data_IF_774693873447
#
_entry.id   IF_774693873447
#
_cell.length_a   1.000
_cell.length_b   1.000
_cell.length_c   1.000
_cell.angle_alpha   90.00
_cell.angle_beta   90.00
_cell.angle_gamma   90.00
#
_symmetry.space_group_name_H-M   'P 1'
#
loop_
_entity.id
_entity.type
_entity.pdbx_description
1 polymer ?
#
# COMPACT_ATOMS: atom_id res chain seq x y z
N UNK A 1 -5.38 30.60 -20.50
CA UNK A 1 -3.98 30.31 -20.04
C UNK A 1 -3.82 28.62 -19.82
N UNK A 2 -4.56 27.85 -19.33
CA UNK A 2 -4.47 26.31 -18.40
C UNK A 2 -3.83 25.16 -19.48
N UNK A 3 -3.26 25.61 -20.83
CA UNK A 3 -2.85 23.96 -21.57
C UNK A 3 -1.50 24.13 -21.80
N UNK A 4 -0.88 25.65 -21.47
CA UNK A 4 0.64 25.39 -22.01
C UNK A 4 1.51 25.07 -20.25
N UNK A 5 0.86 25.02 -19.15
CA UNK A 5 2.07 24.37 -18.13
C UNK A 5 1.70 23.14 -17.46
N UNK A 6 0.87 22.47 -18.40
CA UNK A 6 0.36 20.64 -18.11
C UNK A 6 1.54 20.01 -19.02
N UNK A 7 2.29 20.60 -20.20
CA UNK A 7 3.09 20.00 -21.15
C UNK A 7 4.46 19.92 -20.74
N UNK A 8 5.26 20.93 -19.92
CA UNK A 8 6.47 21.27 -19.86
C UNK A 8 6.22 20.60 -18.27
N UNK A 9 5.67 20.84 -17.67
CA UNK A 9 5.35 19.69 -16.21
C UNK A 9 5.75 17.91 -16.82
N UNK A 10 5.01 17.78 -17.76
CA UNK A 10 5.16 16.48 -17.64
C UNK A 10 6.55 15.85 -18.64
N UNK A 11 6.97 16.91 -19.94
CA UNK A 11 8.14 16.84 -20.34
C UNK A 11 9.88 17.01 -19.43
N UNK A 12 9.67 17.63 -18.17
CA UNK A 12 10.45 17.89 -17.57
C UNK A 12 10.50 16.32 -16.27
N UNK A 13 9.32 16.03 -15.76
CA UNK A 13 9.57 14.54 -15.45
C UNK A 13 9.86 14.06 -16.15
N UNK A 14 9.65 13.93 -17.35
CA UNK A 14 10.72 12.43 -18.64
C UNK A 14 11.85 12.61 -18.94
N UNK A 15 12.22 14.03 -18.70
CA UNK A 15 13.54 13.99 -19.13
C UNK A 15 15.07 13.68 -17.57
N UNK A 16 13.91 13.73 -16.17
CA UNK A 16 14.33 13.47 -14.74
C UNK A 16 14.25 11.68 -14.75
N UNK A 17 13.28 11.22 -15.47
CA UNK A 17 12.66 10.06 -15.64
C UNK A 17 14.13 8.84 -15.79
N UNK A 18 14.69 9.08 -17.09
CA UNK A 18 15.86 8.34 -17.33
C UNK A 18 16.94 8.11 -16.31
N UNK A 19 17.43 9.27 -15.88
CA UNK A 19 18.65 9.61 -15.41
C UNK A 19 18.59 8.76 -13.70
N UNK A 20 17.73 8.68 -13.41
CA UNK A 20 17.11 8.05 -11.94
C UNK A 20 16.86 6.35 -12.09
N UNK A 21 16.37 6.04 -12.93
CA UNK A 21 15.82 4.35 -13.01
C UNK A 21 17.33 3.72 -13.48
N UNK A 22 18.52 4.35 -14.43
CA UNK A 22 19.91 4.06 -14.61
C UNK A 22 20.71 3.71 -13.21
N UNK A 23 20.42 4.30 -12.26
CA UNK A 23 20.85 4.45 -10.90
C UNK A 23 20.26 3.30 -10.12
N UNK A 24 18.94 2.59 -10.23
CA UNK A 24 18.16 1.84 -9.67
C UNK A 24 18.37 0.86 -9.78
N UNK A 25 18.99 0.14 -10.68
CA UNK A 25 19.36 -0.99 -11.40
C UNK A 25 20.61 -1.45 -11.18
N UNK A 26 20.79 -2.38 -10.01
CA UNK A 26 21.85 -2.60 -9.84
C UNK A 26 21.72 -4.52 -9.14
N UNK A 27 22.17 -4.98 -10.34
CA UNK A 27 21.71 -6.76 -9.41
C UNK A 27 22.45 -6.91 -8.84
N UNK A 28 22.03 -7.46 -7.39
CA UNK A 28 22.98 -8.80 -7.14
C UNK A 28 23.47 -8.85 -5.53
N UNK A 29 23.29 -9.53 -4.89
CA UNK A 29 23.81 -10.18 -3.66
C UNK A 29 24.16 -8.62 -2.72
N UNK A 30 23.30 -9.89 -1.39
CA UNK A 30 23.52 -9.28 -0.02
C UNK A 30 24.81 -8.67 1.05
N UNK A 31 25.17 -7.71 1.23
CA UNK A 31 25.54 -7.43 2.85
C UNK A 31 24.84 -6.42 3.07
N UNK A 32 23.45 -5.91 4.22
CA UNK A 32 22.44 -5.51 4.62
C UNK A 32 24.08 -3.89 4.80
N UNK A 33 24.08 -2.83 4.11
CA UNK A 33 23.84 -1.40 4.28
C UNK A 33 22.27 -0.79 3.86
N UNK A 34 21.74 -0.32 4.73
CA UNK A 34 20.75 0.57 4.91
C UNK A 34 21.17 1.61 3.34
N UNK A 35 20.51 1.51 2.52
CA UNK A 35 20.48 2.16 1.13
C UNK A 35 18.93 2.69 1.16
N UNK A 36 19.35 4.25 1.69
CA UNK A 36 17.94 4.89 1.71
C UNK A 36 17.61 5.55 0.38
N UNK A 37 16.63 4.95 -0.97
CA UNK A 37 17.06 5.57 -1.94
C UNK A 37 15.66 6.62 -1.76
N UNK A 38 16.32 8.05 -2.29
CA UNK A 38 15.61 9.23 -2.33
C UNK A 38 13.86 8.86 -3.30
N UNK A 39 13.07 9.51 -2.18
CA UNK A 39 11.87 9.27 -3.13
C UNK A 39 11.63 10.04 -4.39
N UNK A 40 11.12 9.54 -5.52
CA UNK A 40 10.60 9.88 -6.95
C UNK A 40 9.97 11.52 -6.51
N UNK A 41 9.00 11.51 -5.59
CA UNK A 41 8.64 12.78 -5.17
C UNK A 41 9.25 13.44 -4.05
N UNK A 42 10.45 14.81 -4.53
CA UNK A 42 10.75 15.37 -3.43
C UNK A 42 9.59 16.10 -2.64
N UNK A 43 8.93 16.96 -2.70
CA UNK A 43 7.65 17.24 -1.85
C UNK A 43 6.21 16.50 -2.10
N UNK A 44 5.59 17.23 -0.85
CA UNK A 44 4.20 16.48 -1.02
C UNK A 44 3.36 17.36 -1.88
N UNK A 45 2.42 16.43 -3.27
CA UNK A 45 1.95 16.78 -4.41
C UNK A 45 0.72 17.44 -3.81
N UNK A 46 -0.11 17.28 -2.58
CA UNK A 46 -1.29 17.04 -2.02
C UNK A 46 -1.39 17.94 -0.98
N UNK A 47 -1.78 19.48 -0.90
CA UNK A 47 -1.16 20.54 -0.33
C UNK A 47 -2.91 20.23 0.64
N UNK A 48 -3.63 19.66 0.47
CA UNK A 48 -4.85 19.23 1.13
C UNK A 48 -4.80 18.86 2.40
N UNK A 49 -4.91 19.43 3.41
CA UNK A 49 -4.25 19.48 4.82
C UNK A 49 -5.75 18.38 5.07
N UNK A 50 -6.01 17.52 4.90
CA UNK A 50 -7.40 16.66 4.97
C UNK A 50 -6.89 14.99 5.82
N UNK A 51 -8.06 14.68 7.19
CA UNK A 51 -7.59 13.81 7.76
C UNK A 51 -7.95 12.59 6.85
N UNK A 52 -6.98 11.82 6.57
CA UNK A 52 -7.36 10.18 6.19
C UNK A 52 -8.40 9.57 7.12
N UNK A 53 -9.33 9.08 6.46
CA UNK A 53 -10.77 8.63 7.90
C UNK A 53 -9.85 7.18 8.14
N UNK A 54 -10.60 6.54 9.32
CA UNK A 54 -9.99 5.37 10.09
C UNK A 54 -10.31 4.47 8.76
N UNK A 55 -10.15 3.28 8.71
CA UNK A 55 -10.38 2.15 8.18
C UNK A 55 -10.24 0.65 8.74
N UNK A 56 -10.37 -0.35 8.18
CA UNK A 56 -9.67 -1.22 8.77
C UNK A 56 -8.71 -2.06 8.23
N UNK A 57 -8.07 -3.25 8.88
CA UNK A 57 -6.84 -3.61 8.29
C UNK A 57 -7.22 -4.90 7.73
N UNK A 58 -8.38 -5.13 8.05
CA UNK A 58 -8.60 -6.06 7.11
C UNK A 58 -8.04 -7.65 7.42
N UNK A 59 -8.73 -8.70 6.66
CA UNK A 59 -8.59 -10.04 7.29
C UNK A 59 -7.00 -10.94 7.49
N UNK A 60 -6.36 -10.64 6.56
CA UNK A 60 -4.82 -10.76 5.69
C UNK A 60 -3.72 -9.41 6.79
N UNK A 61 -3.96 -9.74 8.00
CA UNK A 61 -2.89 -8.67 8.44
C UNK A 61 -1.71 -9.89 9.75
N UNK A 62 -1.05 -9.78 9.36
CA UNK A 62 -0.28 -10.61 10.08
C UNK A 62 1.16 -10.25 10.22
N UNK A 63 1.40 -9.26 11.99
CA UNK A 63 2.29 -8.11 12.28
C UNK A 63 3.69 -9.00 11.83
N UNK A 64 3.75 -10.64 12.38
CA UNK A 64 4.97 -10.53 12.52
C UNK A 64 6.11 -11.15 11.01
N UNK A 65 4.85 -11.26 9.96
CA UNK A 65 5.81 -10.87 8.87
C UNK A 65 5.83 -9.87 7.89
N UNK A 66 6.12 -8.42 8.93
CA UNK A 66 6.43 -7.24 8.24
C UNK A 66 7.82 -7.61 8.37
N UNK A 67 8.31 -6.94 7.60
CA UNK A 67 10.10 -6.51 7.25
C UNK A 67 10.58 -5.37 7.53
N UNK A 68 11.44 -4.51 8.08
CA UNK A 68 11.49 -2.98 7.46
C UNK A 68 12.70 -3.58 5.88
N UNK A 69 12.19 -2.80 4.79
CA UNK A 69 12.71 -2.72 3.75
C UNK A 69 12.10 -1.97 2.56
N UNK A 70 12.98 -1.28 2.10
CA UNK A 70 12.19 -0.36 0.92
C UNK A 70 11.56 -0.77 -0.51
N UNK A 71 11.91 -2.76 -0.60
CA UNK A 71 11.51 -3.16 -1.55
C UNK A 71 11.06 -4.44 -0.85
N UNK A 72 9.29 -4.56 -1.25
CA UNK A 72 8.71 -5.68 -0.32
C UNK A 72 8.37 -6.83 -1.99
N UNK A 73 9.00 -6.57 -2.79
CA UNK A 73 8.51 -7.19 -4.17
C UNK A 73 8.45 -8.75 -3.75
N UNK A 74 9.86 -8.94 -3.51
CA UNK A 74 10.44 -10.76 -3.27
C UNK A 74 10.23 -11.35 -4.82
N UNK A 75 9.91 -12.29 -4.66
CA UNK A 75 9.23 -12.93 -6.08
C UNK A 75 8.16 -12.81 -6.66
N UNK A 76 7.86 -11.87 -5.91
CA UNK A 76 6.15 -11.57 -7.33
C UNK A 76 6.13 -11.08 -8.49
N UNK A 77 5.23 -11.82 -9.30
CA UNK A 77 5.47 -11.29 -10.90
C UNK A 77 3.84 -10.22 -10.61
N UNK A 78 4.26 -9.03 -11.70
CA UNK A 78 3.62 -8.80 -11.61
C UNK A 78 3.91 -6.64 -12.62
N UNK A 79 3.09 -5.95 -12.64
CA UNK A 79 3.30 -4.85 -13.13
C UNK A 79 4.19 -4.03 -11.90
N UNK A 80 5.83 -3.66 -11.79
CA UNK A 80 6.20 -2.73 -10.98
C UNK A 80 5.43 -1.41 -10.35
N UNK A 81 5.93 -1.44 -9.57
CA UNK A 81 4.93 0.17 -8.63
C UNK A 81 6.04 0.45 -7.55
N UNK A 82 6.43 1.61 -8.07
CA UNK A 82 7.15 2.46 -6.72
C UNK A 82 6.14 3.66 -6.07
N UNK A 83 6.00 3.20 -5.01
CA UNK A 83 4.94 3.92 -3.95
C UNK A 83 5.56 5.29 -3.21
N UNK A 84 4.78 6.07 -3.55
CA UNK A 84 5.50 7.59 -2.78
C UNK A 84 4.63 7.64 -1.53
N UNK A 85 4.69 7.33 -0.16
CA UNK A 85 3.26 7.84 0.68
C UNK A 85 3.74 8.91 1.38
N UNK A 86 3.71 10.06 0.95
CA UNK A 86 3.63 11.29 1.86
C UNK A 86 2.95 10.87 3.49
N UNK A 87 3.06 11.69 4.34
CA UNK A 87 2.59 11.98 5.76
C UNK A 87 2.89 13.19 6.74
N UNK A 88 1.39 13.80 6.65
CA UNK A 88 1.38 15.06 7.24
C UNK A 88 0.66 15.18 8.49
N UNK A 89 0.81 15.88 9.30
CA UNK A 89 0.49 16.11 10.55
C UNK A 89 -0.73 17.12 10.59
N UNK A 90 -1.98 16.63 10.47
CA UNK A 90 -3.22 17.23 10.54
C UNK A 90 -3.53 19.22 11.64
N UNK A 91 -2.74 18.73 12.38
CA UNK A 91 -3.12 19.69 13.37
C UNK A 91 -1.44 21.10 12.95
N UNK A 92 -0.75 20.89 12.62
CA UNK A 92 0.71 21.52 12.07
C UNK A 92 0.38 21.65 10.76
N UNK A 93 0.42 20.90 9.66
CA UNK A 93 -0.02 20.36 8.40
C UNK A 93 1.35 20.42 7.95
N UNK A 94 2.26 20.19 8.77
CA UNK A 94 3.48 19.89 8.19
C UNK A 94 4.12 17.93 8.44
N UNK A 95 5.15 18.46 7.32
CA UNK A 95 5.37 17.09 7.15
C UNK A 95 5.98 16.17 8.28
N UNK A 96 5.41 14.72 8.34
CA UNK A 96 5.95 13.94 9.45
C UNK A 96 7.08 13.44 9.09
N UNK A 97 8.16 13.12 10.00
CA UNK A 97 9.37 12.55 9.29
C UNK A 97 9.76 11.54 10.77
N UNK A 98 10.53 10.51 9.73
CA UNK A 98 10.78 9.49 11.11
C UNK A 98 9.38 8.63 12.33
N UNK A 99 8.49 8.55 10.56
CA UNK A 99 7.57 8.14 11.06
C UNK A 99 6.96 6.89 9.94
N UNK A 100 6.99 5.39 11.13
CA UNK A 100 6.89 4.47 9.66
C UNK A 100 5.60 3.81 9.05
N UNK A 101 5.42 3.68 7.82
CA UNK A 101 4.60 3.13 6.97
C UNK A 101 4.45 1.91 7.21
N UNK A 102 3.98 1.47 7.28
CA UNK A 102 3.37 -0.09 7.04
C UNK A 102 2.71 -0.43 6.06
N UNK A 103 2.82 -1.27 5.26
CA UNK A 103 1.67 -1.48 4.20
C UNK A 103 2.11 -2.82 3.87
N UNK A 104 0.84 -3.28 3.31
CA UNK A 104 0.57 -4.96 2.76
C UNK A 104 -0.45 -5.07 1.61
N UNK A 105 -0.19 -5.83 0.72
CA UNK A 105 -1.35 -5.90 -0.33
C UNK A 105 -1.43 -7.67 -0.71
N UNK A 106 -2.25 -8.04 -1.53
CA UNK A 106 -2.03 -9.43 -2.07
C UNK A 106 -1.27 -9.15 -3.73
N UNK A 107 -0.95 -10.50 -4.01
CA UNK A 107 -0.06 -10.63 -5.13
C UNK A 107 -0.86 -10.10 -6.42
N UNK A 108 -0.61 -10.23 -7.85
CA UNK A 108 -1.66 -10.57 -8.75
C UNK A 108 -2.38 -11.16 -9.17
N UNK A 109 -2.53 -12.44 -8.24
CA UNK A 109 -3.63 -13.51 -8.00
C UNK A 109 -4.81 -12.96 -7.27
N UNK A 110 -4.32 -12.38 -6.20
CA UNK A 110 -5.05 -11.82 -4.72
C UNK A 110 -4.94 -12.77 -3.83
N UNK A 111 -3.69 -13.05 -4.02
CA UNK A 111 -3.10 -14.19 -2.44
C UNK A 111 -2.20 -13.43 -1.59
N UNK A 112 -2.68 -13.21 -0.66
CA UNK A 112 -1.81 -12.51 0.61
C UNK A 112 -0.43 -13.64 1.09
N UNK A 113 0.56 -13.50 1.17
CA UNK A 113 1.55 -13.58 2.11
C UNK A 113 1.20 -13.62 3.62
N UNK A 114 1.73 -14.99 3.92
CA UNK A 114 1.22 -16.06 5.27
C UNK A 114 0.13 -16.36 5.44
N UNK A 115 -0.60 -16.44 4.11
CA UNK A 115 -2.37 -16.78 4.17
C UNK A 115 -1.81 -17.77 2.54
N UNK A 116 -1.19 -18.09 1.99
CA UNK A 116 -1.13 -19.06 0.66
C UNK A 116 -2.02 -20.18 0.88
N UNK A 117 -1.81 -20.78 1.69
CA UNK A 117 -3.45 -21.76 1.86
C UNK A 117 -4.56 -21.12 1.97
N UNK A 118 -4.86 -20.22 1.71
CA UNK A 118 -6.27 -19.79 1.61
C UNK A 118 -6.62 -18.96 0.31
N UNK A 119 -7.70 -19.86 -0.42
CA UNK A 119 -8.02 -19.05 -1.80
C UNK A 119 -8.52 -17.57 -1.69
N UNK A 120 -7.73 -17.19 -2.59
CA UNK A 120 -8.35 -15.82 -2.63
C UNK A 120 -9.87 -15.91 -3.49
N UNK A 121 -10.64 -16.85 -3.89
CA UNK A 121 -11.11 -16.74 -4.82
C UNK A 121 -12.34 -16.90 -3.51
N UNK A 122 -12.67 -17.55 -2.96
CA UNK A 122 -13.60 -17.73 -1.41
C UNK A 122 -13.80 -16.56 -0.94
N UNK A 123 -15.08 -15.93 -0.84
CA UNK A 123 -15.68 -14.99 -0.30
C UNK A 123 -15.07 -15.10 1.51
N UNK A 124 -14.53 -14.07 2.49
CA UNK A 124 -14.64 -14.26 3.70
C UNK A 124 -15.17 -14.97 5.08
N UNK A 125 -16.48 -14.26 4.69
CA UNK A 125 -17.73 -15.45 5.68
C UNK A 125 -17.55 -16.70 5.35
N UNK A 126 -17.66 -17.51 4.31
CA UNK A 126 -17.68 -18.47 3.69
C UNK A 126 -16.70 -19.18 4.12
N UNK A 127 -15.20 -18.70 3.96
CA UNK A 127 -14.34 -19.26 4.78
C UNK A 127 -14.01 -19.56 6.04
N UNK A 128 -14.72 -18.43 6.85
CA UNK A 128 -14.98 -18.85 8.04
C UNK A 128 -15.61 -19.58 8.65
N UNK A 129 -16.99 -20.14 7.25
CA UNK A 129 -17.79 -21.40 7.91
C UNK A 129 -16.80 -22.54 7.43
N UNK A 130 -15.93 -22.62 6.38
CA UNK A 130 -15.27 -23.80 6.03
C UNK A 130 -14.14 -24.20 7.37
N UNK A 131 -13.94 -23.10 7.92
CA UNK A 131 -12.65 -23.35 8.98
C UNK A 131 -13.28 -23.53 10.31
N UNK A 132 -15.17 -23.66 10.34
CA UNK A 132 -15.79 -23.26 11.55
C UNK A 132 -15.06 -22.39 12.75
N UNK A 133 -14.55 -21.53 12.59
CA UNK A 133 -14.68 -20.17 12.90
C UNK A 133 -16.11 -19.43 13.38
N UNK A 134 -16.54 -19.19 14.93
CA UNK A 134 -17.70 -18.29 14.91
C UNK A 134 -17.19 -17.39 15.66
N UNK A 135 -15.96 -16.82 16.46
CA UNK A 135 -15.48 -16.17 17.52
C UNK A 135 -14.24 -15.23 16.24
N UNK A 136 -14.72 -15.25 15.41
CA UNK A 136 -12.99 -14.17 14.13
C UNK A 136 -13.09 -12.15 15.10
N UNK A 137 -12.37 -12.20 15.08
CA UNK A 137 -11.66 -10.65 15.44
C UNK A 137 -11.02 -10.28 14.82
N UNK A 138 -11.40 -9.55 13.57
CA UNK A 138 -9.63 -8.76 12.93
C UNK A 138 -9.09 -8.02 13.36
N UNK A 139 -7.42 -8.14 12.62
CA UNK A 139 -6.15 -7.92 12.96
C UNK A 139 -6.36 -8.59 14.70
N UNK A 140 -6.47 -9.68 15.07
CA UNK A 140 -6.51 -10.56 16.25
C UNK A 140 -6.82 -11.84 15.91
N UNK A 141 -7.70 -12.57 15.75
CA UNK A 141 -7.52 -14.05 15.42
C UNK A 141 -6.77 -14.48 14.17
N UNK A 142 -5.85 -15.39 14.43
CA UNK A 142 -4.79 -15.66 13.52
C UNK A 142 -5.35 -16.66 12.40
N UNK A 143 -5.11 -16.10 11.04
CA UNK A 143 -5.32 -17.35 9.89
C UNK A 143 -4.30 -17.44 9.20
N UNK A 144 -3.10 -17.08 9.99
CA UNK A 144 -2.40 -17.41 8.74
C UNK A 144 -1.65 -19.29 8.54
N UNK A 145 -1.27 -19.47 6.88
CA UNK A 145 -1.18 -20.72 6.80
C UNK A 145 0.66 -20.89 6.44
N UNK A 146 1.52 -20.31 6.66
CA UNK A 146 2.90 -20.02 6.27
C UNK A 146 3.61 -19.25 7.12
N UNK A 147 5.39 -19.09 6.22
CA UNK A 147 5.57 -17.86 6.90
C UNK A 147 5.80 -16.95 5.60
N UNK A 148 5.47 -16.84 4.63
CA UNK A 148 5.74 -16.15 3.17
C UNK A 148 5.85 -14.27 3.77
N UNK A 149 6.51 -13.65 3.24
CA UNK A 149 6.57 -12.38 3.95
C UNK A 149 6.09 -11.40 2.46
N UNK A 150 6.31 -11.52 1.28
CA UNK A 150 5.94 -11.00 0.22
C UNK A 150 4.96 -10.25 -0.15
N UNK A 151 5.41 -8.53 -0.41
CA UNK A 151 4.09 -7.87 -0.97
C UNK A 151 3.70 -7.64 1.05
N UNK A 152 4.62 -7.15 1.95
CA UNK A 152 4.80 -6.95 3.21
C UNK A 152 5.85 -5.91 3.30
N UNK A 153 5.69 -4.64 4.04
CA UNK A 153 6.75 -3.49 4.42
C UNK A 153 6.47 -2.63 5.08
N UNK A 154 7.65 -2.43 5.75
CA UNK A 154 7.79 -1.51 6.79
C UNK A 154 9.28 -0.44 6.26
N UNK A 155 8.58 1.12 6.05
CA UNK A 155 9.74 2.13 6.00
C UNK A 155 9.76 3.24 6.71
N UNK A 156 10.59 3.98 6.79
CA UNK A 156 10.29 5.26 7.64
C UNK A 156 10.20 6.01 6.65
N UNK A 157 9.75 7.45 6.88
CA UNK A 157 9.35 8.38 6.41
C UNK A 157 10.66 9.63 5.99
N UNK A 158 10.98 10.26 5.12
CA UNK A 158 12.12 11.07 5.04
C UNK A 158 11.88 11.98 6.05
N UNK A 159 13.32 13.82 5.92
CA UNK A 159 12.57 14.86 6.33
C UNK A 159 11.91 14.89 6.31
N UNK A 160 11.05 15.20 4.75
CA UNK A 160 9.90 15.53 4.29
C UNK A 160 8.71 14.74 3.94
N UNK A 161 8.85 13.70 5.17
CA UNK A 161 8.05 13.09 5.70
C UNK A 161 7.10 12.21 4.37
N UNK A 162 7.74 11.29 3.19
CA UNK A 162 7.95 11.06 2.27
C UNK A 162 8.83 9.39 2.69
N UNK A 163 8.09 8.39 2.58
CA UNK A 163 8.30 7.68 2.15
C UNK A 163 8.17 6.78 0.81
N UNK A 164 9.09 6.05 0.12
CA UNK A 164 9.40 5.32 -1.39
C UNK A 164 9.56 3.83 -1.13
N UNK A 165 8.36 3.05 -1.62
CA UNK A 165 8.61 1.29 -1.31
C UNK A 165 8.17 1.00 -2.60
N UNK A 166 9.20 0.26 -3.43
CA UNK A 166 8.83 -0.64 -4.10
C UNK A 166 8.16 -1.87 -4.02
N UNK A 167 6.94 -2.32 -5.08
CA UNK A 167 6.80 -3.32 -5.14
C UNK A 167 5.88 -3.94 -6.39
N UNK A 168 4.91 -4.80 -7.04
CA UNK A 168 3.71 -4.95 -7.98
C UNK A 168 2.35 -4.07 -7.55
N UNK A 169 2.01 -3.51 -8.64
CA UNK A 169 0.49 -3.73 -8.57
C UNK A 169 -0.49 -4.91 -7.99
N UNK A 170 -1.29 -4.43 -6.75
CA UNK A 170 -1.88 -5.52 -5.85
C UNK A 170 -3.17 -6.30 -7.38
N UNK A 171 -3.55 -7.48 -7.34
CA UNK A 171 -4.35 -7.81 -7.90
C UNK A 171 -5.74 -7.79 -7.29
N UNK A 172 -7.00 -8.36 -7.28
CA UNK A 172 -7.95 -9.00 -6.55
C UNK A 172 -8.43 -9.47 -5.47
N UNK A 173 -9.71 -9.93 -4.84
CA UNK A 173 -9.81 -11.35 -4.23
C UNK A 173 -11.57 -10.88 -3.95
N UNK A 174 -12.11 -11.79 -3.70
CA UNK A 174 -13.31 -12.57 -3.50
C UNK A 174 -13.71 -11.11 -2.73
N UNK A 175 -14.49 -10.37 -3.08
CA UNK A 175 -15.68 -9.42 -2.82
C UNK A 175 -14.98 -7.84 -2.72
N UNK A 176 -13.83 -7.90 -2.49
CA UNK A 176 -12.37 -6.37 -2.56
C UNK A 176 -12.67 -6.07 -3.83
N UNK A 177 -12.38 -4.71 -4.31
CA UNK A 177 -11.68 -3.75 -4.78
C UNK A 177 -9.86 -4.33 -4.63
N UNK A 178 -9.32 -3.32 -6.01
CA UNK A 178 -8.24 -3.47 -5.79
C UNK A 178 -7.67 -2.44 -4.69
N UNK A 179 -6.71 -2.91 -3.88
CA UNK A 179 -6.35 -1.84 -2.85
C UNK A 179 -4.90 -2.51 -2.34
N UNK A 180 -4.57 -1.31 -1.42
CA UNK A 180 -3.20 -1.30 -0.36
C UNK A 180 -3.73 -1.25 0.82
N UNK A 181 -3.19 -2.45 1.74
CA UNK A 181 -3.18 -1.52 3.63
C UNK A 181 -2.28 -0.21 3.75
N UNK A 182 -2.60 0.23 4.53
CA UNK A 182 -1.70 1.08 5.28
C UNK A 182 -1.82 1.18 6.09
N UNK A 183 -0.70 1.28 7.71
CA UNK A 183 -0.62 1.88 8.81
C UNK A 183 0.25 3.01 9.25
N UNK A 184 0.23 3.88 9.87
CA UNK A 184 1.35 4.36 10.25
C UNK A 184 1.52 4.45 11.97
N UNK A 185 2.83 4.64 11.97
CA UNK A 185 3.32 4.60 13.65
C UNK A 185 4.36 5.52 13.60
N UNK A 186 3.97 6.42 14.57
CA UNK A 186 4.70 7.46 15.07
C UNK A 186 5.71 7.23 16.09
N UNK A 187 5.63 5.79 16.36
CA UNK A 187 7.14 5.73 17.42
C UNK A 187 7.64 4.10 16.89
N UNK A 188 8.78 3.57 16.92
CA UNK A 188 9.07 2.77 16.25
C UNK A 188 10.75 2.23 16.61
N UNK A 189 10.96 1.69 17.20
CA UNK A 189 12.67 0.96 17.56
C UNK A 189 12.49 -0.44 16.62
N UNK A 190 14.00 0.08 16.38
CA UNK A 190 15.15 -1.29 15.41
C UNK A 190 15.35 -2.05 16.67
N UNK A 191 14.98 -3.12 16.87
CA UNK A 191 15.83 -3.97 17.53
C UNK A 191 17.38 -4.82 17.27
N UNK A 192 18.07 -5.29 18.13
CA UNK A 192 19.17 -5.61 17.56
C UNK A 192 19.28 -6.83 16.88
N UNK A 193 18.32 -7.55 17.10
CA UNK A 193 17.68 -8.72 16.06
C UNK A 193 17.21 -8.52 14.74
N UNK A 194 17.60 -7.15 14.83
CA UNK A 194 16.26 -6.80 13.08
C UNK A 194 14.91 -6.82 13.62
N UNK A 195 14.10 -6.85 14.36
CA UNK A 195 12.74 -6.86 14.39
C UNK A 195 12.57 -5.73 15.18
N UNK A 196 11.06 -5.24 14.20
CA UNK A 196 10.20 -3.51 14.78
C UNK A 196 9.89 -4.04 16.26
N UNK A 197 9.80 -3.06 16.75
CA UNK A 197 8.78 -2.49 17.61
C UNK A 197 8.13 -1.26 17.18
N UNK A 198 7.02 -1.83 16.51
CA UNK A 198 6.27 -0.38 16.25
C UNK A 198 5.62 0.28 17.73
N UNK A 199 5.61 1.20 18.04
CA UNK A 199 4.72 1.53 18.96
C UNK A 199 3.27 1.77 18.60
N UNK A 200 2.18 2.53 18.81
CA UNK A 200 1.24 2.63 18.80
C UNK A 200 1.22 3.20 17.18
N UNK A 201 -0.15 2.39 16.76
CA UNK A 201 -0.71 2.76 15.58
C UNK A 201 -1.39 3.90 15.42
N UNK A 202 -1.42 5.06 15.02
CA UNK A 202 -1.95 6.74 14.25
C UNK A 202 -3.07 6.40 13.50
N UNK A 203 -2.74 5.10 12.59
CA UNK A 203 -3.83 5.68 11.36
C UNK A 203 -4.14 4.07 10.97
N UNK A 204 -4.89 3.53 10.53
CA UNK A 204 -5.17 2.37 9.64
C UNK A 204 -6.16 3.01 8.35
N UNK A 205 -5.94 2.44 6.79
CA UNK A 205 -6.53 2.68 5.60
C UNK A 205 -6.34 1.94 4.93
N UNK A 206 -7.46 2.23 3.64
CA UNK A 206 -6.73 1.31 2.33
C UNK A 206 -6.27 2.31 1.47
N UNK A 207 -5.62 2.36 0.39
CA UNK A 207 -5.27 2.95 -0.93
C UNK A 207 -5.66 2.35 -2.01
N UNK A 208 -6.49 2.82 -2.97
CA UNK A 208 -7.10 2.32 -3.88
C UNK A 208 -6.67 3.08 -5.52
N UNK A 209 -7.23 2.09 -6.25
CA UNK A 209 -6.61 2.78 -7.50
C UNK A 209 -7.78 3.19 -8.24
N UNK A 210 -7.79 4.39 -9.67
CA UNK A 210 -9.01 4.34 -10.77
C UNK A 210 -9.42 3.41 -11.19
N UNK A 211 -10.63 3.23 -11.70
CA UNK A 211 -10.99 2.23 -12.45
C UNK A 211 -10.45 2.19 -14.05
N UNK A 212 -9.94 3.15 -14.56
CA UNK A 212 -8.90 3.33 -15.73
C UNK A 212 -7.44 2.45 -15.40
N UNK A 213 -6.90 2.58 -14.51
CA UNK A 213 -5.88 2.13 -13.99
C UNK A 213 -6.06 0.61 -13.78
N UNK A 214 -6.83 0.10 -12.68
CA UNK A 214 -7.64 -1.23 -12.85
C UNK A 214 -7.37 -1.85 -14.10
N UNK A 215 -8.61 -1.31 -14.64
CA UNK A 215 -8.39 -1.98 -15.86
C UNK A 215 -7.73 -2.51 -17.14
N UNK A 216 -6.58 -1.24 -17.26
CA UNK A 216 -5.39 -1.06 -17.90
C UNK A 216 -4.69 -2.60 -17.54
N UNK A 217 -4.44 -2.28 -15.89
CA UNK A 217 -3.56 -3.76 -15.66
C UNK A 217 -4.26 -5.19 -15.72
N UNK A 218 -5.01 -5.17 -14.92
CA UNK A 218 -6.17 -6.48 -15.54
C UNK A 218 -6.08 -7.24 -16.61
N UNK A 219 -5.95 -6.40 -17.54
CA UNK A 219 -5.74 -6.70 -18.87
C UNK A 219 -4.44 -7.26 -19.43
N UNK A 220 -3.41 -7.58 -18.40
CA UNK A 220 -1.95 -7.97 -19.33
C UNK A 220 -1.66 -9.08 -17.83
N UNK A 221 -0.91 -9.69 -18.79
CA UNK A 221 -0.34 -10.92 -17.59
C UNK A 221 0.70 -10.37 -16.59
N UNK A 222 0.49 -10.87 -15.56
CA UNK A 222 -0.30 -12.31 -14.94
C UNK A 222 -1.81 -12.14 -14.61
N UNK A 223 -2.13 -11.23 -14.61
CA UNK A 223 -3.23 -10.50 -13.97
C UNK A 223 -4.66 -11.01 -15.23
N UNK A 224 -4.43 -10.91 -16.38
CA UNK A 224 -5.38 -11.44 -17.48
C UNK A 224 -5.89 -12.97 -16.90
N UNK A 225 -5.06 -13.51 -16.18
CA UNK A 225 -4.97 -15.28 -15.83
C UNK A 225 -5.94 -15.83 -14.89
N UNK A 226 -6.13 -14.20 -13.86
CA UNK A 226 -7.58 -14.40 -12.79
C UNK A 226 -8.79 -14.52 -13.41
N UNK A 227 -9.15 -15.66 -13.68
CA UNK A 227 -10.72 -15.49 -14.16
C UNK A 227 -11.83 -15.78 -13.27
N UNK A 228 -11.46 -16.61 -12.01
CA UNK A 228 -12.01 -17.38 -11.24
C UNK A 228 -13.54 -16.85 -10.83
N UNK A 229 -13.24 -15.93 -10.43
CA UNK A 229 -14.00 -14.53 -10.00
C UNK A 229 -14.17 -13.22 -10.63
N UNK A 230 -15.24 -12.76 -10.50
CA UNK A 230 -15.87 -11.04 -11.10
C UNK A 230 -15.06 -10.45 -10.15
N UNK A 231 -14.17 -9.13 -10.46
CA UNK A 231 -13.21 -8.42 -9.70
C UNK A 231 -14.11 -7.25 -9.12
N UNK A 232 -14.59 -6.96 -8.10
CA UNK A 232 -15.47 -5.72 -7.66
C UNK A 232 -14.44 -4.26 -7.87
N UNK A 233 -15.40 -3.66 -8.37
CA UNK A 233 -14.90 -1.64 -8.59
C UNK A 233 -14.97 -1.53 -7.43
N UNK A 234 -14.21 -0.27 -7.32
CA UNK A 234 -14.40 0.61 -6.04
C UNK A 234 -15.78 0.93 -5.96
N UNK A 235 -16.55 1.31 -7.02
CA UNK A 235 -17.85 1.61 -6.32
C UNK A 235 -19.06 0.72 -6.42
N UNK A 236 -18.59 -0.60 -5.78
CA UNK A 236 -19.13 -1.97 -5.30
C UNK A 236 -18.39 -2.60 -3.86
N UNK A 237 -17.48 -2.11 -3.68
CA UNK A 237 -16.76 -2.23 -2.62
C UNK A 237 -17.05 -1.62 -1.76
N UNK A 238 -17.62 -2.30 -0.38
CA UNK A 238 -18.08 -1.46 0.83
C UNK A 238 -17.32 -0.74 1.58
N UNK A 239 -16.08 -0.93 1.39
CA UNK A 239 -14.78 -0.21 2.33
C UNK A 239 -14.43 0.98 1.61
N UNK A 240 -14.05 1.00 0.33
CA UNK A 240 -13.93 2.14 -0.58
C UNK A 240 -14.84 3.19 0.21
N UNK A 241 -15.80 3.62 0.11
CA UNK A 241 -16.89 4.80 0.67
C UNK A 241 -16.20 5.21 2.14
N UNK A 242 -16.18 4.13 2.91
CA UNK A 242 -15.45 4.75 4.01
C UNK A 242 -14.21 5.09 4.21
N UNK A 243 -13.47 4.98 3.37
CA UNK A 243 -11.83 5.78 3.51
C UNK A 243 -12.26 6.86 2.39
N UNK A 244 -13.39 7.64 2.08
CA UNK A 244 -13.27 8.65 1.81
C UNK A 244 -14.24 9.23 2.37
N UNK A 245 -14.83 9.06 3.53
CA UNK A 245 -14.92 9.85 4.54
C UNK A 245 -14.29 11.04 4.52
N UNK A 246 -14.97 12.47 5.15
CA UNK A 246 -14.77 13.66 5.50
C UNK A 246 -13.77 14.18 4.46
N UNK A 247 -13.72 13.67 2.86
CA UNK A 247 -13.27 15.25 1.95
C UNK A 247 -12.25 13.97 1.64
N UNK A 248 -11.41 13.37 2.02
CA UNK A 248 -10.13 12.14 1.84
C UNK A 248 -10.58 11.58 0.40
N UNK A 249 -9.49 11.43 -0.48
CA UNK A 249 -9.44 11.39 -1.63
C UNK A 249 -8.50 9.50 -1.74
N UNK A 250 -9.04 8.74 -1.12
CA UNK A 250 -7.54 7.71 -0.75
C UNK A 250 -7.56 6.56 -2.67
N UNK A 251 -7.64 7.67 -3.33
CA UNK A 251 -7.07 7.55 -4.63
C UNK A 251 -5.61 7.39 -4.98
N UNK A 252 -4.28 6.41 -5.11
CA UNK A 252 -3.30 7.13 -5.65
C UNK A 252 -3.21 7.36 -7.01
N UNK A 253 -2.60 8.27 -7.05
CA UNK A 253 -1.88 9.32 -8.14
C UNK A 253 -1.35 8.52 -8.84
N UNK A 254 -1.00 7.73 -10.28
CA UNK A 254 -0.31 6.97 -11.00
C UNK A 254 0.26 7.60 -12.65
N UNK A 255 1.53 7.23 -12.61
CA UNK A 255 2.52 8.14 -13.78
C UNK A 255 2.98 7.04 -14.52
N UNK A 256 3.07 6.22 -15.51
CA UNK A 256 3.76 4.93 -16.25
C UNK A 256 5.01 5.58 -16.09
N UNK A 257 5.83 4.01 -15.86
CA UNK A 257 7.50 5.15 -15.77
C UNK A 257 8.38 5.13 -17.46
N UNK A 258 7.13 4.43 -18.47
CA UNK A 258 8.38 4.43 -19.62
C UNK A 258 6.76 4.33 -20.66
N UNK A 259 7.38 4.93 -21.91
CA UNK A 259 6.28 4.97 -22.85
C UNK A 259 4.76 5.56 -22.71
N UNK A 260 4.50 5.97 -21.52
CA UNK A 260 2.67 6.10 -21.72
C UNK A 260 2.63 4.91 -21.14
N UNK A 261 3.00 3.84 -21.05
CA UNK A 261 2.49 2.53 -21.08
C UNK A 261 2.36 1.84 -19.27
N UNK A 262 1.00 1.93 -18.83
CA UNK A 262 1.45 1.56 -17.56
C UNK A 262 1.62 0.05 -17.27
N UNK A 263 1.78 -1.04 -18.55
CA UNK A 263 1.60 -2.04 -18.29
C UNK A 263 3.34 -2.74 -17.86
N UNK A 264 4.63 -1.40 -17.73
CA UNK A 264 5.38 -1.36 -18.40
C UNK A 264 6.16 -1.25 -16.47
N UNK A 265 5.44 -0.79 -15.87
CA UNK A 265 5.41 -0.11 -14.06
C UNK A 265 4.79 1.31 -13.96
N UNK A 266 4.94 1.96 -13.00
CA UNK A 266 4.14 2.94 -12.68
C UNK A 266 5.11 3.23 -11.27
N UNK A 267 5.23 4.82 -11.27
CA UNK A 267 4.66 6.04 -10.07
C UNK A 267 4.05 6.25 -8.91
N UNK A 268 3.60 5.80 -8.17
CA UNK A 268 2.10 6.24 -7.40
C UNK A 268 2.40 7.26 -6.16
N UNK A 269 1.66 7.89 -6.57
CA UNK A 269 2.11 8.83 -5.24
C UNK A 269 0.37 8.76 -4.59
N UNK A 270 0.67 9.09 -3.37
CA UNK A 270 -0.47 9.78 -1.98
C UNK A 270 -0.39 10.42 -0.79
N UNK A 271 -1.13 11.40 -0.41
CA UNK A 271 -0.61 11.94 0.67
C UNK A 271 -1.78 11.30 2.24
N UNK A 272 -0.80 10.59 3.38
CA UNK A 272 -1.81 10.48 4.20
C UNK A 272 -1.49 12.12 5.68
N UNK A 273 -2.95 12.45 5.68
CA UNK A 273 -2.89 13.36 6.82
C UNK A 273 -3.50 12.36 8.28
N UNK A 274 -2.79 12.89 9.25
CA UNK A 274 -2.90 12.08 10.47
C UNK A 274 -2.99 12.93 11.69
N UNK A 275 -3.89 12.95 12.39
CA UNK A 275 -3.97 13.31 13.50
C UNK A 275 -3.15 12.85 14.62
N UNK A 276 -1.71 13.14 14.98
CA UNK A 276 -0.67 12.36 15.91
C UNK A 276 -1.62 12.22 17.46
N UNK A 277 -2.57 13.00 17.83
CA UNK A 277 -3.24 12.89 19.12
C UNK A 277 -3.90 11.45 19.06
N UNK A 278 -4.73 11.02 18.07
CA UNK A 278 -5.59 10.42 18.02
C UNK A 278 -4.78 8.74 18.28
N UNK A 279 -3.95 8.27 19.37
CA UNK A 279 -2.78 7.35 19.00
C UNK A 279 -3.84 6.11 19.89
N UNK A 280 -3.74 5.26 19.14
CA UNK A 280 -4.57 3.56 19.86
C UNK A 280 -3.81 2.80 19.69
N UNK A 281 -4.16 1.76 20.46
CA UNK A 281 -3.69 0.41 20.54
C UNK A 281 -3.80 -0.25 20.07
N UNK A 282 -4.53 -0.30 18.75
CA UNK A 282 -4.18 -1.29 17.47
C UNK A 282 -5.50 -1.89 17.53
N UNK A 283 -6.81 -1.51 17.86
CA UNK A 283 -8.30 -1.99 18.19
C UNK A 283 -8.72 -1.63 16.96
N UNK A 284 -9.43 -2.31 15.68
CA UNK A 284 -9.75 -2.01 14.36
C UNK A 284 -11.35 -1.76 14.97
N UNK A 285 -11.87 -0.33 14.11
CA UNK A 285 -13.14 -0.24 14.32
C UNK A 285 -14.39 -1.29 13.64
N UNK A 286 -13.84 -2.23 13.26
CA UNK A 286 -14.86 -2.61 12.76
C UNK A 286 -14.59 -4.69 13.95
N UNK A 287 -15.84 -5.10 14.57
CA UNK A 287 -15.79 -6.04 15.49
C UNK A 287 -15.92 -7.31 14.58
N UNK A 288 -17.20 -7.54 13.16
CA UNK A 288 -17.59 -8.52 12.70
C UNK A 288 -18.74 -8.72 13.26
N UNK A 289 -19.60 -7.69 14.00
CA UNK A 289 -20.75 -8.01 14.24
C UNK A 289 -21.71 -7.55 13.52
N UNK A 290 -22.03 -8.21 12.50
CA UNK A 290 -23.62 -8.27 12.00
C UNK A 290 -23.31 -9.64 10.32
#
# INVERSE_FOLDING_TARGET
MSQKCHQSVTKFHQDRWSMNLARRWHGDYTTYTIHTEAPYYEATKNATCVLTPEGISGPYVYPPSQKLRQDMTENQQGVPLWLDIGVIDMETCRPLRDVLVDIWHCNSTGSYSSFTGISPNTPFPLLLEQLNITNYTMGLTDLHTDEATWLRGLWPTNKNGIMEMKTVFPGFYANRTIHIHVQVHTKWNLRQNGTIVAGRTVSTGQIYFTEKVSAKVMSTEPYASHTQIVRTTNAQDPFFPMDSVGGFNPIVNVVPIQHNDLSQGMVGYITLGIDTRLIRNGSDPWDGSH
#
